data_IF_580788412301
#
_entry.id   IF_580788412301
#
_cell.length_a   1.000
_cell.length_b   1.000
_cell.length_c   1.000
_cell.angle_alpha   90.00
_cell.angle_beta   90.00
_cell.angle_gamma   90.00
#
_symmetry.space_group_name_H-M   'P 1'
#
loop_
_entity.id
_entity.type
_entity.pdbx_description
1 polymer ?
#
# COMPACT_ATOMS: atom_id res chain seq x y z
N UNK A 1 2.02 5.58 -20.59
CA UNK A 1 2.21 5.08 -21.96
C UNK A 1 1.86 3.84 -22.10
N UNK A 2 2.73 2.38 -21.35
CA UNK A 2 2.39 0.78 -21.33
C UNK A 2 0.85 0.64 -21.55
N UNK A 3 0.06 1.50 -20.64
CA UNK A 3 -1.78 1.35 -20.53
C UNK A 3 -1.93 1.51 -21.79
N UNK A 4 -1.59 2.92 -22.50
CA UNK A 4 -2.32 3.13 -23.54
C UNK A 4 -2.10 2.30 -25.07
N UNK A 5 -1.34 1.45 -24.59
CA UNK A 5 -0.40 0.78 -25.68
C UNK A 5 -0.68 -1.03 -25.52
N UNK A 6 -1.48 -0.87 -24.51
CA UNK A 6 -2.22 -2.25 -24.23
C UNK A 6 -0.74 -3.21 -23.62
N UNK A 7 0.23 -2.42 -23.19
CA UNK A 7 0.78 -3.80 -22.78
C UNK A 7 1.08 -3.29 -21.17
N UNK A 8 0.22 -4.82 -20.86
CA UNK A 8 -0.29 -4.79 -19.66
C UNK A 8 0.59 -5.35 -18.83
N UNK A 9 1.42 -6.52 -18.48
CA UNK A 9 2.53 -6.63 -18.32
C UNK A 9 3.39 -5.76 -18.01
N UNK A 10 3.90 -4.94 -18.76
CA UNK A 10 4.70 -3.61 -18.46
C UNK A 10 4.33 -2.59 -17.91
N UNK A 11 3.02 -2.56 -17.97
CA UNK A 11 2.21 -1.28 -16.73
C UNK A 11 2.40 -2.39 -15.29
N UNK A 12 2.16 -3.58 -15.22
CA UNK A 12 2.08 -4.05 -14.25
C UNK A 12 3.42 -3.92 -13.16
N UNK A 13 5.15 -4.09 -14.16
CA UNK A 13 5.95 -4.18 -14.15
C UNK A 13 6.37 -2.56 -13.75
N UNK A 14 6.16 -1.73 -14.58
CA UNK A 14 6.46 0.10 -14.16
C UNK A 14 5.92 0.37 -13.36
N UNK A 15 4.60 -0.09 -12.60
CA UNK A 15 3.98 0.14 -11.21
C UNK A 15 4.94 -0.46 -10.24
N UNK A 16 4.91 -1.65 -10.04
CA UNK A 16 6.13 -2.52 -9.55
C UNK A 16 7.08 -1.44 -8.98
N UNK A 17 7.70 -1.26 -10.35
CA UNK A 17 9.20 -0.48 -10.13
C UNK A 17 8.76 0.97 -9.33
N UNK A 18 7.91 1.68 -9.48
CA UNK A 18 7.83 2.81 -8.88
C UNK A 18 6.93 2.74 -7.30
N UNK A 19 6.40 1.71 -6.69
CA UNK A 19 6.27 1.25 -5.51
C UNK A 19 7.55 0.77 -4.76
N UNK A 20 8.75 0.93 -5.72
CA UNK A 20 9.59 0.75 -5.03
C UNK A 20 10.38 -1.18 -4.84
N UNK A 21 10.02 -1.94 -6.01
CA UNK A 21 9.72 -3.56 -5.89
C UNK A 21 11.63 -3.47 -6.58
N UNK A 22 11.98 -4.04 -6.32
CA UNK A 22 13.64 -4.44 -7.03
C UNK A 22 13.47 -4.83 -8.43
N UNK A 23 13.98 -4.71 -9.20
CA UNK A 23 14.14 -5.20 -10.84
C UNK A 23 14.02 -6.43 -10.68
N UNK A 24 14.88 -7.52 -10.18
CA UNK A 24 15.12 -8.96 -10.31
C UNK A 24 13.33 -9.43 -9.65
N UNK A 25 13.49 -8.61 -8.64
CA UNK A 25 12.22 -9.32 -8.01
C UNK A 25 11.04 -9.34 -8.99
N UNK A 26 10.77 -8.26 -9.67
CA UNK A 26 9.89 -8.15 -10.62
C UNK A 26 9.65 -8.87 -12.06
N UNK A 27 11.03 -8.80 -12.26
CA UNK A 27 11.35 -10.19 -13.04
C UNK A 27 11.06 -11.75 -12.98
N UNK A 28 11.48 -11.99 -11.78
CA UNK A 28 10.54 -13.11 -10.97
C UNK A 28 9.46 -13.52 -10.66
N UNK A 29 8.80 -12.43 -10.33
CA UNK A 29 6.90 -12.24 -10.54
C UNK A 29 6.57 -12.50 -11.73
N UNK A 30 7.02 -11.71 -13.42
CA UNK A 30 6.16 -11.72 -14.43
C UNK A 30 6.62 -13.51 -14.69
N UNK A 31 6.96 -14.50 -14.10
CA UNK A 31 7.00 -16.04 -14.36
C UNK A 31 5.96 -16.42 -13.35
N UNK A 32 5.98 -15.96 -12.26
CA UNK A 32 4.39 -16.39 -11.13
C UNK A 32 3.43 -16.48 -11.94
N UNK A 33 2.54 -17.67 -11.28
CA UNK A 33 0.97 -18.35 -11.41
C UNK A 33 -0.04 -16.73 -11.81
N UNK A 34 0.03 -16.07 -11.03
CA UNK A 34 -0.48 -14.29 -10.40
C UNK A 34 -0.45 -13.95 -11.52
N UNK A 35 0.60 -13.72 -11.79
CA UNK A 35 1.22 -12.81 -12.56
C UNK A 35 -0.58 -12.20 -13.66
N UNK A 36 -1.01 -13.33 -14.45
CA UNK A 36 -1.50 -13.12 -15.61
C UNK A 36 -2.99 -12.18 -14.92
N UNK A 37 -3.15 -13.04 -13.63
CA UNK A 37 -4.15 -12.18 -12.82
C UNK A 37 -4.69 -10.54 -12.85
N UNK A 38 -2.82 -10.35 -12.35
CA UNK A 38 -2.10 -9.08 -12.58
C UNK A 38 -2.66 -8.28 -13.66
N UNK A 39 -2.20 -8.51 -14.90
CA UNK A 39 -2.17 -7.95 -16.73
C UNK A 39 -4.33 -8.08 -16.88
N UNK A 40 -4.84 -9.06 -16.27
CA UNK A 40 -6.44 -8.89 -16.09
C UNK A 40 -6.71 -7.94 -16.03
N UNK A 41 -6.22 -6.91 -14.56
CA UNK A 41 -6.45 -6.06 -14.07
C UNK A 41 -5.99 -4.71 -14.32
N UNK A 42 -4.86 -4.62 -15.01
CA UNK A 42 -3.98 -3.77 -15.26
C UNK A 42 -4.34 -2.19 -15.57
N UNK A 43 -5.31 -2.21 -16.35
CA UNK A 43 -5.95 -0.93 -16.63
C UNK A 43 -6.49 0.27 -15.26
N UNK A 44 -6.85 -0.72 -14.56
CA UNK A 44 -7.24 0.20 -13.14
C UNK A 44 -5.87 0.61 -12.10
N UNK A 45 -4.36 0.46 -13.02
CA UNK A 45 -3.16 0.71 -12.35
C UNK A 45 -3.48 2.40 -12.31
N UNK A 46 -4.23 2.73 -13.68
CA UNK A 46 -4.30 4.59 -14.14
C UNK A 46 -5.00 5.31 -12.80
N UNK A 47 -5.97 4.16 -11.96
CA UNK A 47 -6.44 5.17 -10.86
C UNK A 47 -5.74 4.89 -9.27
N UNK A 48 -5.11 4.13 -9.10
CA UNK A 48 -3.79 4.19 -7.92
C UNK A 48 -3.02 4.77 -8.40
N UNK A 49 -2.17 4.73 -9.53
CA UNK A 49 -0.97 5.65 -9.84
C UNK A 49 -1.94 7.43 -9.83
N UNK A 50 -2.51 7.49 -10.51
CA UNK A 50 -2.92 8.92 -10.58
C UNK A 50 -4.05 9.62 -9.67
N UNK A 51 -4.91 8.91 -8.80
CA UNK A 51 -5.96 8.88 -7.99
C UNK A 51 -5.38 9.06 -6.67
N UNK A 52 -4.68 7.97 -6.52
CA UNK A 52 -4.53 7.68 -5.19
C UNK A 52 -2.89 7.96 -4.68
N UNK A 53 -1.87 7.48 -5.69
CA UNK A 53 -0.36 7.93 -4.89
C UNK A 53 -0.06 9.22 -5.60
N UNK A 54 -0.55 9.62 -6.73
CA UNK A 54 0.34 10.67 -7.38
C UNK A 54 1.05 10.75 -7.50
N UNK A 55 1.99 12.03 -8.31
CA UNK A 55 2.99 12.14 -8.74
C UNK A 55 4.45 11.76 -7.74
N UNK A 56 4.08 12.23 -6.64
CA UNK A 56 5.45 11.84 -6.10
C UNK A 56 4.90 11.48 -4.59
N UNK A 57 3.92 10.47 -4.87
CA UNK A 57 3.56 9.40 -3.74
C UNK A 57 4.01 10.36 -2.14
N UNK A 58 3.52 11.64 -2.33
CA UNK A 58 3.49 12.34 -1.09
C UNK A 58 2.42 11.62 -0.33
N UNK A 59 2.47 12.05 1.23
CA UNK A 59 1.70 11.67 2.33
C UNK A 59 0.96 13.42 2.44
N UNK A 60 -0.41 12.99 2.41
CA UNK A 60 -1.47 13.92 1.98
C UNK A 60 -1.96 14.73 3.22
N UNK A 61 -1.31 15.16 3.53
CA UNK A 61 -1.15 15.73 5.57
C UNK A 61 -2.65 16.40 5.54
N UNK A 62 -2.64 17.36 5.20
CA UNK A 62 -3.78 18.74 5.10
C UNK A 62 -5.24 17.86 4.57
N UNK A 63 -5.25 16.70 3.53
CA UNK A 63 -6.57 15.53 3.39
C UNK A 63 -6.47 15.13 4.61
N UNK A 64 -5.24 14.61 5.61
CA UNK A 64 -5.80 13.45 6.70
C UNK A 64 -6.13 14.35 7.58
N UNK A 65 -5.57 14.98 7.91
CA UNK A 65 -6.02 16.17 8.82
C UNK A 65 -7.59 16.40 9.42
N UNK A 66 -8.12 16.60 8.07
CA UNK A 66 -9.98 16.20 7.87
C UNK A 66 -10.43 15.11 8.30
N UNK A 67 -9.57 13.72 8.22
CA UNK A 67 -10.32 12.58 9.19
C UNK A 67 -10.95 12.80 11.00
N UNK A 68 -12.05 13.22 11.06
CA UNK A 68 -12.44 13.28 12.71
C UNK A 68 -12.82 12.25 13.05
N UNK A 69 -13.03 11.20 12.80
CA UNK A 69 -13.58 9.59 13.08
C UNK A 69 -12.64 9.37 13.91
N UNK A 70 -12.93 8.33 14.62
CA UNK A 70 -11.30 7.25 15.12
C UNK A 70 -11.02 6.52 14.07
N UNK A 71 -9.43 6.46 14.07
CA UNK A 71 -8.82 6.03 13.01
C UNK A 71 -8.03 5.31 14.06
N UNK A 72 -7.47 4.10 13.15
CA UNK A 72 -6.53 3.04 13.56
C UNK A 72 -5.18 2.79 12.11
N UNK A 73 -4.44 2.95 12.27
CA UNK A 73 -3.72 3.05 11.26
C UNK A 73 -2.39 1.99 11.65
N UNK A 74 -1.98 1.09 10.75
CA UNK A 74 -1.21 -0.32 11.03
C UNK A 74 -0.08 -0.10 10.04
N UNK A 75 0.94 -0.54 10.27
CA UNK A 75 1.72 -1.57 9.45
C UNK A 75 2.65 -2.47 10.39
N UNK A 76 3.03 -3.36 9.07
CA UNK A 76 3.86 -4.61 9.81
C UNK A 76 5.51 -4.24 10.25
N UNK A 77 6.08 -4.40 11.18
CA UNK A 77 6.86 -4.14 12.45
C UNK A 77 8.72 -4.59 11.14
N UNK A 78 8.69 -5.17 10.57
CA UNK A 78 9.45 -6.05 9.65
C UNK A 78 9.49 -5.13 8.00
N UNK A 79 8.25 -4.67 7.95
CA UNK A 79 7.86 -3.60 6.25
C UNK A 79 9.24 -3.02 6.37
N UNK A 80 9.47 -2.25 4.97
CA UNK A 80 9.88 -1.29 4.33
C UNK A 80 9.57 0.29 4.88
N UNK A 81 11.34 0.84 5.32
CA UNK A 81 11.02 2.12 6.13
C UNK A 81 10.21 3.02 5.94
N UNK A 82 10.00 3.24 4.96
CA UNK A 82 9.07 4.37 4.01
C UNK A 82 7.52 3.47 4.62
N UNK A 83 7.20 2.71 4.75
CA UNK A 83 5.84 2.26 5.79
C UNK A 83 5.50 2.76 7.01
N UNK A 84 6.39 2.16 8.01
CA UNK A 84 6.42 2.25 8.97
C UNK A 84 6.49 3.90 9.57
N UNK A 85 6.97 4.71 8.25
CA UNK A 85 7.44 6.49 8.29
C UNK A 85 5.53 6.80 8.06
N UNK A 86 5.47 6.72 6.89
CA UNK A 86 4.07 6.86 6.49
C UNK A 86 2.80 6.41 7.30
N UNK A 87 2.80 5.28 8.11
CA UNK A 87 1.63 5.54 9.33
C UNK A 87 2.48 6.36 10.53
N UNK A 88 3.27 6.31 11.30
CA UNK A 88 3.51 7.07 12.31
C UNK A 88 3.22 8.90 11.42
N UNK A 89 3.58 9.17 10.41
CA UNK A 89 3.14 10.65 10.11
C UNK A 89 1.43 10.87 10.06
N UNK A 90 0.76 9.78 9.49
CA UNK A 90 -0.77 9.61 9.50
C UNK A 90 -1.00 9.30 10.40
N UNK A 91 -0.57 8.89 12.12
CA UNK A 91 -1.07 9.13 12.98
C UNK A 91 -0.78 9.89 13.86
N UNK A 92 0.28 10.74 13.41
CA UNK A 92 0.54 12.60 14.10
C UNK A 92 -0.42 13.88 13.44
N UNK A 93 -0.89 13.41 12.24
CA UNK A 93 -1.88 14.40 11.03
C UNK A 93 -2.99 13.76 11.85
N UNK A 94 -3.69 13.05 11.69
CA UNK A 94 -5.50 12.72 11.94
C UNK A 94 -5.47 12.57 13.61
N UNK A 95 -6.16 13.45 13.77
CA UNK A 95 -6.52 14.38 15.14
C UNK A 95 -6.85 13.00 16.26
N UNK A 96 -7.33 12.16 16.09
CA UNK A 96 -8.34 10.78 16.17
C UNK A 96 -7.79 9.33 15.90
N UNK A 97 -6.36 9.44 15.44
CA UNK A 97 -5.67 8.40 15.33
C UNK A 97 -4.87 7.52 15.94
N UNK A 98 -5.43 6.19 15.98
CA UNK A 98 -3.95 5.37 17.27
C UNK A 98 -3.26 4.49 16.03
N UNK A 99 -2.09 4.87 16.29
CA UNK A 99 -0.73 3.74 15.56
C UNK A 99 -0.97 2.17 16.28
N UNK A 100 -0.51 1.12 15.04
CA UNK A 100 -0.65 -0.23 15.86
C UNK A 100 0.74 -0.66 14.78
N UNK A 101 1.54 -0.55 15.33
CA UNK A 101 2.71 -1.93 14.97
C UNK A 101 2.26 -3.38 14.55
N UNK A 102 2.64 -4.04 13.52
CA UNK A 102 2.11 -5.71 13.90
C UNK A 102 3.61 -6.64 13.83
N UNK A 103 4.22 -6.56 14.74
CA UNK A 103 6.05 -6.88 15.57
C UNK A 103 5.96 -8.28 14.65
N UNK A 104 6.93 -8.73 13.86
CA UNK A 104 7.63 -9.52 12.85
C UNK A 104 6.77 -9.78 11.77
N UNK A 105 5.97 -8.86 11.50
CA UNK A 105 4.97 -8.82 9.95
C UNK A 105 5.65 -8.23 9.08
N UNK A 106 5.38 -8.19 7.92
CA UNK A 106 5.76 -7.82 6.67
C UNK A 106 4.86 -6.81 6.15
N UNK A 107 4.97 -6.25 4.92
CA UNK A 107 4.33 -5.58 4.14
C UNK A 107 2.51 -6.48 4.06
N UNK A 108 2.98 -7.85 3.80
CA UNK A 108 1.83 -8.86 3.63
C UNK A 108 1.67 -9.18 5.06
N UNK A 109 0.54 -8.54 5.55
CA UNK A 109 0.68 -9.23 7.04
C UNK A 109 -0.31 -10.22 7.37
N UNK A 110 0.05 -11.34 8.04
CA UNK A 110 -0.89 -12.63 7.71
C UNK A 110 -1.74 -12.43 8.89
N UNK A 111 -3.18 -12.61 8.24
CA UNK A 111 -4.40 -12.59 8.77
C UNK A 111 -4.97 -12.48 10.32
N UNK A 112 -4.31 -13.52 10.80
CA UNK A 112 -4.38 -13.81 12.22
C UNK A 112 -3.50 -12.55 13.40
N UNK A 113 -2.29 -12.32 12.43
CA UNK A 113 -2.21 -11.28 13.32
C UNK A 113 -2.61 -9.97 13.17
N UNK A 114 -3.53 -9.60 12.08
CA UNK A 114 -4.64 -8.58 11.64
C UNK A 114 -5.79 -8.43 12.51
N UNK A 115 -6.34 -9.42 12.42
CA UNK A 115 -7.94 -9.85 12.74
C UNK A 115 -7.98 -8.94 14.48
N UNK A 116 -7.05 -9.40 15.38
CA UNK A 116 -7.29 -9.40 16.64
C UNK A 116 -7.66 -8.09 17.03
N UNK A 117 -6.56 -7.62 16.16
CA UNK A 117 -6.37 -5.70 16.68
C UNK A 117 -7.50 -5.03 16.00
N UNK A 118 -8.13 -5.42 14.71
CA UNK A 118 -9.01 -4.86 13.80
C UNK A 118 -10.29 -5.03 15.01
N UNK A 119 -10.82 -6.35 15.52
CA UNK A 119 -11.63 -6.34 16.34
C UNK A 119 -11.68 -5.74 17.66
N UNK A 120 -10.31 -5.68 18.46
CA UNK A 120 -10.48 -4.58 19.47
C UNK A 120 -10.48 -2.91 19.05
N UNK A 121 -10.09 -2.59 18.29
CA UNK A 121 -11.13 -1.05 17.37
C UNK A 121 -12.10 -1.18 17.07
N UNK A 122 -12.71 -1.79 16.27
CA UNK A 122 -14.16 -1.69 16.48
C UNK A 122 -15.18 -2.44 17.58
N UNK A 123 -14.63 -2.87 18.25
CA UNK A 123 -15.48 -3.51 19.28
C UNK A 123 -15.45 -1.96 20.45
N UNK A 124 -14.48 -1.05 20.22
CA UNK A 124 -14.67 -0.04 21.43
C UNK A 124 -15.43 1.46 21.07
#
# INVERSE_FOLDING_TARGET
EALAADRRGDAVALFMAYVGMPAAQIEGMRHAPFWAGMEAIAPTLAYDHTAIMGKDGSIPRERAARVHVPTLVMSGGSGAPFMKETARTLSQVIPAAKLRTLEGQAHDVQPDALAPVLVEFFAA
#
